data_IF_946131250333
#
_entry.id   IF_946131250333
#
_cell.length_a   1.000
_cell.length_b   1.000
_cell.length_c   1.000
_cell.angle_alpha   90.00
_cell.angle_beta   90.00
_cell.angle_gamma   90.00
#
_symmetry.space_group_name_H-M   'P 1'
#
loop_
_entity.id
_entity.type
_entity.pdbx_description
1 polymer ?
#
# COMPACT_ATOMS: atom_id res chain seq x y z
N UNK A 1 -15.47 -6.73 7.64
CA UNK A 1 -16.31 -6.11 7.63
C UNK A 1 -16.69 -5.40 5.61
N UNK A 2 -17.35 -5.65 5.31
CA UNK A 2 -17.24 -4.34 4.14
C UNK A 2 -17.33 -3.18 4.04
N UNK A 3 -15.94 -2.39 3.59
CA UNK A 3 -16.55 -0.54 4.22
C UNK A 3 -16.49 -0.26 2.91
N UNK A 4 -16.45 -0.55 1.63
CA UNK A 4 -16.92 0.08 0.60
C UNK A 4 -17.29 -1.04 -0.34
N UNK A 5 -18.23 -0.74 -1.16
CA UNK A 5 -18.95 -2.23 -1.86
C UNK A 5 -19.39 -1.30 -3.39
N UNK A 6 -18.52 -1.61 -4.77
CA UNK A 6 -18.68 -1.09 -5.53
C UNK A 6 -19.62 -2.87 -6.74
N UNK A 7 -20.47 -1.99 -7.85
CA UNK A 7 -20.56 -2.26 -8.73
C UNK A 7 -20.88 -1.39 -9.74
N UNK A 8 -20.34 -1.10 -10.76
CA UNK A 8 -20.37 -0.14 -11.62
C UNK A 8 -20.16 0.06 -12.88
N UNK A 9 -20.83 0.49 -13.86
CA UNK A 9 -20.18 0.40 -15.12
C UNK A 9 -20.52 2.29 -15.39
N UNK A 10 -19.84 2.55 -16.10
CA UNK A 10 -19.33 3.45 -16.84
C UNK A 10 -18.65 4.00 -17.94
N UNK A 11 -18.73 5.10 -19.10
CA UNK A 11 -18.29 4.80 -20.17
C UNK A 11 -18.33 6.67 -20.16
N UNK A 12 -17.07 6.84 -20.91
CA UNK A 12 -16.74 8.66 -21.32
C UNK A 12 -15.89 8.50 -22.56
N UNK A 13 -16.50 8.82 -23.63
CA UNK A 13 -16.18 8.75 -24.92
C UNK A 13 -15.78 7.40 -25.07
N UNK A 14 -14.28 7.10 -25.68
CA UNK A 14 -13.92 5.64 -26.01
C UNK A 14 -14.11 4.71 -24.80
N UNK A 15 -13.91 5.23 -23.53
CA UNK A 15 -13.46 4.53 -22.39
C UNK A 15 -14.61 3.69 -21.64
N UNK A 16 -14.49 2.84 -21.07
CA UNK A 16 -16.01 1.60 -20.39
C UNK A 16 -14.78 1.48 -19.46
N UNK A 17 -15.52 1.44 -18.04
CA UNK A 17 -15.16 0.55 -16.80
C UNK A 17 -16.37 -0.29 -16.59
N UNK A 18 -16.03 -1.34 -16.31
CA UNK A 18 -16.48 -2.67 -15.98
C UNK A 18 -16.39 -3.17 -14.57
N UNK A 19 -16.25 -2.79 -13.29
CA UNK A 19 -16.18 -3.10 -12.06
C UNK A 19 -16.63 -3.42 -11.24
N UNK A 20 -16.50 -4.58 -10.32
CA UNK A 20 -17.25 -5.14 -9.06
C UNK A 20 -16.51 -5.88 -8.25
N UNK A 21 -16.16 -5.03 -7.31
CA UNK A 21 -15.27 -5.73 -5.75
C UNK A 21 -16.05 -5.17 -4.91
N UNK A 22 -15.20 -5.87 -3.62
CA UNK A 22 -15.44 -5.47 -2.29
C UNK A 22 -14.46 -4.86 -1.26
N UNK A 23 -14.62 -3.81 -1.00
CA UNK A 23 -13.11 -3.13 -0.23
C UNK A 23 -13.37 -3.51 1.69
N UNK A 24 -12.26 -3.67 1.97
CA UNK A 24 -12.07 -3.63 3.87
C UNK A 24 -11.72 -2.56 4.45
N UNK A 25 -11.60 -2.41 5.65
CA UNK A 25 -11.41 -1.22 6.29
C UNK A 25 -10.01 -1.13 6.44
N UNK A 26 -9.28 -2.00 5.26
CA UNK A 26 -7.72 -2.03 5.39
C UNK A 26 -7.28 -0.42 3.94
N UNK A 27 -6.00 -0.94 3.85
CA UNK A 27 -5.68 0.09 2.70
C UNK A 27 -5.79 -1.04 1.47
N UNK A 28 -5.89 -0.65 0.75
CA UNK A 28 -6.10 -0.92 -0.63
C UNK A 28 -5.21 -0.22 -1.81
N UNK A 29 -4.09 -0.43 -2.35
CA UNK A 29 -3.68 0.12 -3.53
C UNK A 29 -4.13 -0.53 -4.43
N UNK A 30 -4.32 0.60 -5.48
CA UNK A 30 -4.62 0.21 -7.14
C UNK A 30 -3.99 0.55 -7.57
N UNK A 31 -2.88 -0.58 -8.86
CA UNK A 31 -2.13 -0.72 -9.81
C UNK A 31 -2.76 -0.67 -11.28
N UNK A 32 -2.32 -0.21 -11.97
CA UNK A 32 -2.45 -0.46 -13.26
C UNK A 32 -1.77 0.19 -14.51
N UNK A 33 -1.70 0.58 -15.87
CA UNK A 33 -0.85 1.48 -16.13
C UNK A 33 -2.11 2.64 -16.66
N UNK A 34 -1.15 3.45 -17.02
CA UNK A 34 -1.58 4.98 -17.12
C UNK A 34 -2.76 4.59 -18.36
N UNK A 35 -4.15 5.27 -17.92
CA UNK A 35 -5.36 5.18 -18.75
C UNK A 35 -5.71 4.05 -18.40
N UNK A 36 -5.87 2.89 -17.83
CA UNK A 36 -6.65 2.08 -17.29
C UNK A 36 -7.98 2.33 -16.18
N UNK A 37 -7.94 3.45 -15.86
CA UNK A 37 -8.66 3.82 -15.17
C UNK A 37 -9.38 4.10 -13.66
N UNK A 38 -8.36 4.10 -13.00
CA UNK A 38 -7.70 4.04 -11.87
C UNK A 38 -8.24 5.66 -11.09
N UNK A 39 -7.99 6.54 -11.56
CA UNK A 39 -8.54 8.18 -11.02
C UNK A 39 -10.25 7.83 -11.53
N UNK A 40 -10.40 7.74 -12.41
CA UNK A 40 -12.13 7.25 -12.88
C UNK A 40 -12.48 6.80 -11.75
N UNK A 41 -12.59 5.62 -11.23
CA UNK A 41 -12.80 4.86 -10.45
C UNK A 41 -12.74 6.08 -9.17
N UNK A 42 -11.89 5.89 -8.87
CA UNK A 42 -11.68 7.11 -7.35
C UNK A 42 -12.93 8.20 -7.80
N UNK A 43 -13.13 9.18 -8.85
CA UNK A 43 -13.82 9.97 -9.20
C UNK A 43 -15.21 9.94 -8.89
N UNK A 44 -15.74 8.67 -9.55
CA UNK A 44 -17.04 8.07 -8.95
C UNK A 44 -17.05 7.56 -7.51
N UNK A 45 -16.40 6.64 -7.30
CA UNK A 45 -16.30 6.83 -5.65
C UNK A 45 -16.47 8.21 -4.46
N UNK A 46 -16.41 9.14 -5.19
CA UNK A 46 -16.19 10.36 -4.20
C UNK A 46 -17.63 11.25 -4.81
N UNK A 47 -18.00 10.86 -5.42
CA UNK A 47 -19.52 11.55 -6.74
C UNK A 47 -18.92 12.31 -7.74
N UNK A 48 -17.85 12.86 -7.71
CA UNK A 48 -17.63 13.68 -8.74
C UNK A 48 -18.13 13.45 -10.31
N UNK A 49 -17.92 12.19 -10.29
CA UNK A 49 -18.68 11.27 -11.65
C UNK A 49 -20.00 10.84 -11.43
N UNK A 50 -21.17 10.71 -12.10
CA UNK A 50 -22.14 9.79 -11.97
C UNK A 50 -22.19 8.18 -12.16
N UNK A 51 -22.31 7.37 -12.07
CA UNK A 51 -22.49 5.95 -12.82
C UNK A 51 -23.35 5.64 -13.96
N UNK A 52 -23.16 4.87 -14.67
CA UNK A 52 -24.26 5.08 -16.13
C UNK A 52 -25.38 3.58 -15.28
N UNK A 53 -24.56 2.84 -14.65
CA UNK A 53 -25.23 1.39 -13.88
C UNK A 53 -24.56 1.06 -12.90
N UNK A 54 -25.14 0.16 -11.76
CA UNK A 54 -24.47 -0.11 -10.61
C UNK A 54 -25.29 0.62 -9.73
N UNK A 55 -24.07 0.32 -8.47
CA UNK A 55 -24.38 0.39 -7.18
C UNK A 55 -23.00 1.20 -6.64
N UNK A 56 -22.67 1.67 -5.94
CA UNK A 56 -21.54 2.50 -4.82
C UNK A 56 -22.23 2.43 -3.33
N UNK A 57 -22.10 1.37 -2.35
CA UNK A 57 -21.98 1.54 -0.98
C UNK A 57 -21.29 1.31 -0.25
N UNK A 58 -21.22 2.52 1.01
CA UNK A 58 -19.82 2.37 1.98
C UNK A 58 -20.58 2.19 3.60
N UNK A 59 -20.47 1.39 4.29
CA UNK A 59 -20.86 1.04 5.24
C UNK A 59 -22.20 0.82 5.27
N UNK A 60 -22.94 0.07 4.11
CA UNK A 60 -24.14 -0.42 3.94
C UNK A 60 -24.84 0.87 3.60
N UNK A 61 -24.34 1.93 3.63
CA UNK A 61 -25.23 3.28 2.94
C UNK A 61 -25.12 3.51 1.67
N UNK A 62 -25.90 3.04 0.49
CA UNK A 62 -26.28 3.50 -0.45
C UNK A 62 -25.65 4.98 -1.10
N UNK A 63 -24.30 5.07 -1.95
CA UNK A 63 -24.04 6.61 -2.19
C UNK A 63 -24.77 6.92 -3.47
N UNK A 64 -24.74 5.36 -4.44
CA UNK A 64 -25.30 6.01 -6.03
C UNK A 64 -25.89 4.78 -5.92
N UNK A 65 -27.21 4.69 -7.36
CA UNK A 65 -27.74 3.02 -7.56
C UNK A 65 -28.52 4.06 -8.73
N UNK A 66 -27.95 3.01 -9.93
CA UNK A 66 -28.85 3.65 -10.90
C UNK A 66 -30.19 3.34 -11.30
N UNK A 67 -30.66 2.32 -10.54
CA UNK A 67 -32.07 1.75 -10.75
C UNK A 67 -32.80 2.46 -9.72
N UNK A 68 -32.26 3.10 -8.71
CA UNK A 68 -33.39 3.84 -7.59
C UNK A 68 -33.18 5.50 -7.82
N UNK A 69 -32.08 5.91 -8.92
CA UNK A 69 -31.68 6.88 -9.16
C UNK A 69 -31.58 7.83 -8.21
N UNK A 70 -30.75 7.09 -7.03
CA UNK A 70 -30.08 7.87 -5.98
C UNK A 70 -29.02 8.08 -6.11
N UNK A 71 -28.34 9.53 -5.94
CA UNK A 71 -26.82 10.06 -5.79
C UNK A 71 -27.03 10.54 -4.91
N UNK A 72 -25.72 10.77 -4.19
CA UNK A 72 -25.59 11.43 -3.05
C UNK A 72 -24.16 12.27 -3.64
N UNK A 73 -24.42 13.70 -3.70
CA UNK A 73 -23.06 14.32 -3.94
C UNK A 73 -22.04 14.77 -3.01
N UNK A 74 -20.65 14.79 -4.19
CA UNK A 74 -19.71 14.25 -3.33
C UNK A 74 -19.59 15.41 -1.73
N UNK A 75 -20.39 16.34 -1.88
CA UNK A 75 -19.83 17.04 -0.81
C UNK A 75 -20.58 16.51 0.93
N UNK A 76 -21.40 15.69 0.46
CA UNK A 76 -22.33 14.97 1.19
C UNK A 76 -21.86 13.24 1.77
N UNK A 77 -20.59 12.84 0.90
CA UNK A 77 -20.36 11.21 1.10
C UNK A 77 -19.36 11.88 1.99
N UNK A 78 -18.59 12.49 2.85
CA UNK A 78 -17.38 12.50 3.82
C UNK A 78 -16.55 11.84 3.58
N UNK A 79 -15.91 12.23 1.99
CA UNK A 79 -14.97 11.26 1.67
C UNK A 79 -13.68 12.40 1.41
N UNK A 80 -12.69 12.15 1.83
CA UNK A 80 -11.18 12.66 1.60
C UNK A 80 -10.83 12.50 0.73
N UNK A 81 -10.52 13.38 -0.62
CA UNK A 81 -10.16 13.07 -1.68
C UNK A 81 -8.76 14.20 -1.89
N UNK A 82 -7.43 13.28 -2.02
CA UNK A 82 -6.15 13.90 -2.26
C UNK A 82 -6.09 13.63 -3.95
N UNK A 83 -6.12 14.88 -4.60
CA UNK A 83 -6.05 15.00 -6.23
C UNK A 83 -4.06 14.64 -6.45
N UNK A 84 -3.72 14.00 -7.59
CA UNK A 84 -2.56 14.44 -8.06
C UNK A 84 -2.00 15.83 -8.04
N UNK A 85 -2.64 16.89 -8.50
CA UNK A 85 -2.42 18.45 -8.50
C UNK A 85 -2.75 18.74 -7.16
N UNK A 86 -3.01 18.04 -6.22
CA UNK A 86 -3.66 18.87 -5.17
C UNK A 86 -4.52 20.05 -4.54
N UNK A 87 -5.11 20.33 -6.00
CA UNK A 87 -6.18 21.28 -6.36
C UNK A 87 -6.73 21.86 -4.48
N UNK A 88 -5.87 22.76 -4.04
CA UNK A 88 -5.92 23.57 -3.03
C UNK A 88 -6.50 25.05 -3.80
N UNK A 89 -7.58 25.87 -3.06
CA UNK A 89 -8.02 27.00 -3.12
C UNK A 89 -7.07 28.01 -3.35
N UNK A 90 -6.99 28.69 -4.26
CA UNK A 90 -5.67 29.90 -4.34
C UNK A 90 -5.68 30.98 -3.77
N UNK A 91 -7.09 31.28 -3.32
CA UNK A 91 -7.32 32.50 -2.66
C UNK A 91 -7.42 32.36 -1.03
N UNK A 92 -6.80 31.24 -0.59
CA UNK A 92 -6.80 30.96 0.43
C UNK A 92 -5.08 30.72 1.59
N UNK A 93 -5.04 30.67 2.30
CA UNK A 93 -3.48 30.39 3.05
C UNK A 93 -3.64 29.22 3.05
N UNK A 94 -2.40 28.47 3.65
CA UNK A 94 -2.39 27.08 4.12
C UNK A 94 -3.68 27.09 5.02
N UNK A 95 -3.36 27.50 6.17
CA UNK A 95 -3.99 27.48 7.17
C UNK A 95 -5.65 27.69 6.73
N UNK A 96 -6.04 28.33 6.16
CA UNK A 96 -7.09 28.43 5.78
C UNK A 96 -7.74 27.38 4.74
N UNK A 97 -6.92 26.69 4.22
CA UNK A 97 -6.85 25.19 3.42
C UNK A 97 -7.29 24.11 4.19
N UNK A 98 -6.48 24.17 5.21
CA UNK A 98 -6.55 23.10 6.22
C UNK A 98 -7.31 23.08 7.03
N UNK A 99 -8.35 24.25 7.34
CA UNK A 99 -8.90 24.35 8.54
C UNK A 99 -10.52 24.44 7.27
N UNK A 100 -10.72 24.51 6.32
CA UNK A 100 -11.90 24.77 5.28
C UNK A 100 -12.84 24.03 5.75
N UNK A 101 -12.52 22.33 5.87
CA UNK A 101 -13.32 21.46 6.05
C UNK A 101 -13.97 21.02 7.39
N UNK A 102 -13.28 21.81 8.29
CA UNK A 102 -13.07 21.51 9.92
C UNK A 102 -14.59 22.52 10.46
N UNK A 103 -14.88 23.90 9.72
CA UNK A 103 -16.09 24.45 9.71
C UNK A 103 -17.48 23.62 9.72
N UNK A 104 -17.70 22.11 9.23
CA UNK A 104 -18.62 21.87 8.71
C UNK A 104 -18.84 20.54 9.78
N UNK A 105 -17.84 19.97 10.50
CA UNK A 105 -17.41 19.16 11.33
C UNK A 105 -18.21 19.13 12.78
N UNK A 106 -18.85 18.52 13.09
CA UNK A 106 -19.23 18.62 14.49
C UNK A 106 -17.75 18.19 15.68
N UNK A 107 -17.58 19.04 16.25
CA UNK A 107 -16.34 18.74 17.68
C UNK A 107 -16.45 17.40 17.83
N UNK A 108 -17.15 16.92 18.33
CA UNK A 108 -17.56 15.71 18.80
C UNK A 108 -17.07 14.35 17.57
N UNK A 109 -16.93 15.10 16.40
CA UNK A 109 -16.45 14.47 15.27
C UNK A 109 -15.33 14.43 14.85
N UNK A 110 -14.49 15.54 15.05
CA UNK A 110 -13.13 15.59 14.68
C UNK A 110 -12.37 14.71 15.47
N UNK A 111 -11.62 13.87 14.31
CA UNK A 111 -10.79 12.63 14.18
C UNK A 111 -9.10 13.28 14.51
N UNK A 112 -9.15 14.27 14.14
CA UNK A 112 -7.59 14.99 13.56
C UNK A 112 -7.50 16.50 14.63
N UNK A 113 -5.95 16.25 15.39
CA UNK A 113 -5.76 18.01 15.31
C UNK A 113 -4.95 18.52 14.63
N UNK A 114 -5.27 19.89 14.24
CA UNK A 114 -4.26 20.72 13.09
C UNK A 114 -2.87 20.72 13.56
N UNK A 115 -2.35 20.38 14.63
CA UNK A 115 -1.17 21.05 15.14
C UNK A 115 -0.60 19.41 15.11
N UNK A 116 -0.87 18.28 15.07
CA UNK A 116 -0.33 17.01 14.82
C UNK A 116 -0.34 16.41 13.40
N UNK A 117 -1.59 17.29 12.78
CA UNK A 117 -1.11 17.40 11.41
C UNK A 117 -0.18 18.09 10.53
N UNK A 118 -0.11 19.01 11.09
CA UNK A 118 0.91 19.85 10.24
C UNK A 118 2.19 19.71 10.90
N UNK A 119 2.80 19.31 11.94
CA UNK A 119 4.15 18.76 12.21
C UNK A 119 4.41 17.65 11.91
N UNK A 120 3.50 16.50 11.58
CA UNK A 120 3.48 15.50 10.57
C UNK A 120 3.93 15.52 9.11
N UNK A 121 3.31 16.72 8.73
CA UNK A 121 3.50 16.90 7.78
C UNK A 121 4.69 17.89 6.88
N UNK A 122 5.51 18.57 8.17
CA UNK A 122 6.11 19.71 8.13
C UNK A 122 6.15 21.10 7.52
N UNK A 123 5.04 21.56 7.48
CA UNK A 123 4.16 22.76 6.81
C UNK A 123 3.95 23.66 7.89
N UNK A 124 4.35 23.90 9.18
CA UNK A 124 4.63 24.69 9.86
C UNK A 124 4.86 25.89 8.99
N UNK A 125 5.85 26.34 8.41
CA UNK A 125 6.31 26.90 7.61
C UNK A 125 5.76 28.07 7.28
N UNK A 126 4.67 26.99 6.06
CA UNK A 126 3.71 26.87 4.76
C UNK A 126 2.90 27.75 5.18
N UNK A 127 2.41 28.19 6.55
CA UNK A 127 0.76 28.30 7.27
C UNK A 127 0.05 29.66 6.28
N UNK A 128 1.11 30.21 7.07
CA UNK A 128 1.04 31.80 5.99
C UNK A 128 0.67 31.93 4.30
N UNK A 129 1.66 31.17 3.63
CA UNK A 129 1.68 31.25 2.30
C UNK A 129 0.11 30.51 1.30
N UNK A 130 0.34 31.17 0.47
CA UNK A 130 -0.74 30.85 -0.73
C UNK A 130 0.34 29.65 -1.26
N UNK A 131 -1.15 29.16 -2.54
CA UNK A 131 -1.09 28.08 -3.15
C UNK A 131 0.27 28.33 -4.32
N UNK A 132 0.35 29.41 -4.94
CA UNK A 132 1.06 29.57 -6.08
C UNK A 132 2.25 30.21 -5.41
N UNK A 133 2.78 30.28 -3.84
CA UNK A 133 3.68 30.33 -3.17
C UNK A 133 4.58 29.05 -2.63
N UNK A 134 3.73 27.78 -3.30
CA UNK A 134 4.16 26.66 -2.87
C UNK A 134 5.16 26.06 -3.78
N UNK A 135 6.27 24.92 -3.95
CA UNK A 135 6.38 23.69 -4.48
C UNK A 135 4.84 22.86 -4.84
N UNK A 136 5.72 21.97 -5.87
CA UNK A 136 4.52 20.82 -5.98
C UNK A 136 4.54 19.77 -4.64
N UNK A 137 5.45 19.72 -4.24
CA UNK A 137 5.56 18.12 -3.07
C UNK A 137 5.20 19.38 -1.70
N UNK A 138 5.42 20.45 -1.58
CA UNK A 138 4.30 21.53 -0.76
C UNK A 138 2.74 21.76 -0.69
N UNK A 139 2.51 21.71 -1.52
CA UNK A 139 0.59 21.66 -2.74
C UNK A 139 0.23 20.40 -2.02
N UNK A 140 1.31 19.11 -2.51
CA UNK A 140 0.80 17.95 -2.16
C UNK A 140 0.26 17.52 -0.45
N UNK A 141 1.60 17.66 0.61
CA UNK A 141 1.51 17.99 1.51
C UNK A 141 0.32 18.16 2.03
N UNK A 142 -0.04 19.72 1.82
CA UNK A 142 -1.33 20.51 2.76
C UNK A 142 -2.22 20.04 1.94
N UNK A 143 -2.51 19.18 0.69
CA UNK A 143 -4.11 18.51 0.09
C UNK A 143 -4.04 17.44 0.89
N UNK A 144 -3.05 16.15 1.84
CA UNK A 144 -3.23 15.52 2.31
C UNK A 144 -3.55 15.93 3.77
N UNK A 145 -3.32 17.02 4.63
CA UNK A 145 -3.51 17.77 5.53
C UNK A 145 -5.03 17.93 5.98
N UNK A 146 -5.17 18.88 4.68
CA UNK A 146 -6.74 19.12 4.86
C UNK A 146 -7.96 18.00 4.08
N UNK A 147 -7.20 17.01 3.75
CA UNK A 147 -7.94 15.70 3.55
C UNK A 147 -8.08 15.15 4.73
N UNK A 148 -7.29 14.86 5.73
CA UNK A 148 -7.15 13.95 6.55
C UNK A 148 -7.90 15.38 7.59
N UNK A 149 -8.00 16.39 7.92
CA UNK A 149 -8.14 17.49 8.48
C UNK A 149 -9.88 17.49 8.61
N UNK A 150 -10.87 17.14 7.21
CA UNK A 150 -12.19 16.55 6.95
C UNK A 150 -12.44 15.46 7.56
N UNK A 151 -12.01 14.75 8.50
CA UNK A 151 -12.44 13.82 9.53
C UNK A 151 -12.97 12.67 8.34
N UNK A 152 -12.87 12.20 7.34
CA UNK A 152 -13.31 11.79 6.26
C UNK A 152 -13.97 10.32 6.93
N UNK A 153 -14.56 9.52 6.15
CA UNK A 153 -14.84 8.11 6.69
C UNK A 153 -14.80 7.28 5.44
N UNK A 154 -13.92 7.75 4.51
CA UNK A 154 -13.34 7.12 3.53
C UNK A 154 -12.00 7.76 3.08
N UNK A 155 -10.95 7.90 2.51
CA UNK A 155 -9.87 8.56 1.72
C UNK A 155 -9.79 7.85 0.97
N UNK A 156 -9.07 8.76 -0.45
CA UNK A 156 -9.09 8.49 -1.55
C UNK A 156 -7.67 9.49 -1.77
N UNK A 157 -6.61 8.69 -2.30
CA UNK A 157 -5.73 9.00 -2.55
C UNK A 157 -5.05 8.80 -4.02
N UNK A 158 -5.08 9.83 -4.88
CA UNK A 158 -4.68 9.81 -6.41
C UNK A 158 -3.17 9.91 -6.74
N UNK A 159 -2.10 9.27 -6.81
CA UNK A 159 -1.11 9.46 -6.87
C UNK A 159 -0.43 10.69 -5.65
N UNK A 160 -0.70 10.49 -4.24
CA UNK A 160 -0.28 11.24 -3.20
C UNK A 160 1.06 11.41 -3.15
N UNK A 161 2.19 10.72 -3.77
CA UNK A 161 3.09 10.54 -3.51
C UNK A 161 4.37 10.76 -4.45
N UNK A 162 3.92 11.09 -5.70
CA UNK A 162 4.57 11.50 -7.20
C UNK A 162 5.19 12.71 -6.88
N UNK A 163 4.82 13.68 -6.26
CA UNK A 163 5.75 14.95 -5.80
C UNK A 163 6.28 14.92 -4.42
N UNK A 164 6.61 14.02 -4.36
CA UNK A 164 7.36 13.92 -2.41
C UNK A 164 9.00 13.41 -2.60
N UNK A 165 9.22 14.02 -1.71
CA UNK A 165 10.41 12.97 -1.75
C UNK A 165 10.93 12.15 -1.04
N UNK A 166 11.67 11.24 -0.96
CA UNK A 166 12.32 10.06 -0.35
C UNK A 166 11.86 10.02 1.35
N UNK A 167 12.75 11.23 1.61
CA UNK A 167 12.44 11.12 3.42
C UNK A 167 11.00 11.33 3.77
N UNK A 168 10.54 12.07 2.95
CA UNK A 168 8.72 12.51 3.17
C UNK A 168 7.85 11.90 3.47
N UNK A 169 8.45 11.08 2.07
CA UNK A 169 7.75 9.06 1.61
C UNK A 169 7.57 8.64 2.90
N UNK A 170 8.97 8.85 3.48
CA UNK A 170 8.87 6.91 4.84
C UNK A 170 8.18 7.72 6.05
N UNK A 171 7.55 9.30 6.03
CA UNK A 171 7.35 9.49 7.19
C UNK A 171 5.69 9.37 7.14
N UNK A 172 5.08 9.62 5.88
CA UNK A 172 3.52 9.54 5.90
C UNK A 172 2.98 8.56 5.40
N UNK A 173 3.93 7.55 5.06
CA UNK A 173 3.39 5.99 4.57
C UNK A 173 3.08 5.59 6.16
N UNK A 174 4.27 5.30 7.07
CA UNK A 174 4.32 4.90 8.85
C UNK A 174 2.93 5.23 9.41
N UNK A 175 2.72 6.98 9.13
CA UNK A 175 1.15 7.37 9.70
C UNK A 175 0.15 6.95 8.69
N UNK A 176 0.44 6.77 7.59
CA UNK A 176 -1.11 6.53 7.00
C UNK A 176 -1.55 5.11 7.76
N UNK A 177 -0.61 4.30 7.88
CA UNK A 177 -0.73 2.85 8.50
C UNK A 177 -1.68 3.04 9.33
N UNK A 178 -0.73 3.97 10.40
CA UNK A 178 -0.74 4.17 11.71
C UNK A 178 -2.57 4.32 12.10
N UNK A 179 -2.95 5.55 11.26
CA UNK A 179 -4.02 6.62 11.52
C UNK A 179 -5.11 5.04 10.60
N UNK A 180 -4.94 3.93 9.55
CA UNK A 180 -5.58 3.31 9.22
C UNK A 180 -6.15 2.16 10.74
N UNK A 181 -4.72 2.18 10.99
CA UNK A 181 -4.96 0.96 12.18
C UNK A 181 -5.77 1.39 13.32
N UNK A 182 -5.38 2.32 14.08
CA UNK A 182 -6.65 2.95 14.97
C UNK A 182 -7.42 3.72 14.69
N UNK A 183 -7.91 4.25 13.56
CA UNK A 183 -9.39 4.54 13.47
C UNK A 183 -10.21 3.78 12.48
N UNK A 184 -9.75 2.73 11.67
CA UNK A 184 -10.24 1.72 10.88
C UNK A 184 -10.57 2.34 9.74
N UNK A 185 -9.72 3.78 9.54
CA UNK A 185 -10.02 4.01 8.73
C UNK A 185 -10.04 3.77 6.66
N UNK A 186 -10.77 3.32 5.85
CA UNK A 186 -10.56 2.68 4.85
C UNK A 186 -10.09 3.55 4.03
N UNK A 187 -8.46 3.33 2.97
CA UNK A 187 -7.98 3.87 1.98
C UNK A 187 -7.68 3.47 0.94
N UNK A 188 -7.79 4.16 0.15
CA UNK A 188 -7.61 3.95 -1.16
C UNK A 188 -6.89 4.61 -1.91
N UNK A 189 -5.45 3.95 -2.64
CA UNK A 189 -4.31 4.80 -3.24
C UNK A 189 -3.96 4.17 -4.43
N UNK A 190 -4.02 5.02 -5.39
CA UNK A 190 -3.93 5.13 -6.45
C UNK A 190 -2.68 5.24 -6.63
N UNK A 191 -1.25 4.55 -7.12
CA UNK A 191 0.13 4.41 -7.63
C UNK A 191 0.41 3.78 -8.85
N UNK A 192 1.58 4.52 -9.55
CA UNK A 192 2.20 3.82 -10.47
C UNK A 192 3.48 2.97 -9.89
N UNK A 193 3.90 3.74 -8.72
CA UNK A 193 4.76 2.60 -8.04
C UNK A 193 4.16 1.81 -7.31
N UNK A 194 4.74 0.62 -7.57
CA UNK A 194 4.44 -0.35 -6.79
C UNK A 194 5.14 -0.88 -5.76
N UNK A 195 6.15 -0.57 -5.58
CA UNK A 195 6.72 -0.46 -4.27
C UNK A 195 6.24 0.30 -2.93
N UNK A 196 5.75 1.61 -3.59
CA UNK A 196 4.95 2.37 -2.47
C UNK A 196 4.18 1.53 -2.30
N UNK A 197 3.02 1.07 -2.55
CA UNK A 197 1.58 0.78 -2.68
C UNK A 197 2.13 -0.63 -1.98
N UNK A 198 3.16 -1.92 -2.01
CA UNK A 198 2.85 -2.80 -1.53
C UNK A 198 3.80 -1.99 -0.10
N UNK A 199 4.31 -1.40 0.18
CA UNK A 199 5.01 -0.30 1.73
C UNK A 199 3.39 -0.21 2.06
N UNK A 200 2.50 0.49 1.20
CA UNK A 200 1.52 1.06 2.54
C UNK A 200 0.47 -0.07 2.42
N UNK A 201 -0.02 -0.85 2.04
CA UNK A 201 -1.63 -1.18 1.71
C UNK A 201 -1.14 -2.79 1.65
N UNK A 202 -2.33 -3.48 2.24
CA UNK A 202 -2.05 -4.94 2.43
C UNK A 202 -2.93 -5.74 1.07
N UNK A 203 -3.65 -5.16 0.35
CA UNK A 203 -4.26 -5.41 -0.57
C UNK A 203 -4.23 -4.91 -1.84
N UNK A 204 -3.99 -5.39 -3.17
CA UNK A 204 -4.21 -4.53 -4.04
C UNK A 204 -5.07 -5.13 -5.04
N UNK A 205 -5.62 -3.72 -5.86
CA UNK A 205 -6.47 -4.31 -6.52
C UNK A 205 -5.91 -3.81 -7.87
N UNK A 206 -5.62 -4.82 -8.93
CA UNK A 206 -5.03 -4.32 -9.85
C UNK A 206 -6.12 -4.12 -11.17
N UNK A 207 -5.98 -3.02 -11.74
CA UNK A 207 -6.91 -2.39 -13.20
C UNK A 207 -6.20 -2.73 -14.08
N UNK A 208 -6.82 -3.13 -15.29
CA UNK A 208 -6.49 -3.17 -16.76
C UNK A 208 -7.75 -2.81 -17.54
N UNK A 209 -7.50 -1.75 -19.01
CA UNK A 209 -8.41 -1.52 -19.84
C UNK A 209 -10.26 -1.29 -19.11
N UNK A 210 -9.95 -0.75 -18.04
CA UNK A 210 -11.32 -0.50 -17.35
C UNK A 210 -11.89 -1.58 -15.99
N UNK A 211 -11.78 -2.80 -16.36
CA UNK A 211 -11.57 -3.86 -15.51
C UNK A 211 -10.92 -4.51 -14.60
N UNK A 212 -11.49 -5.05 -13.54
CA UNK A 212 -10.62 -5.49 -12.63
C UNK A 212 -9.77 -7.01 -13.22
N UNK A 213 -8.46 -6.95 -13.04
CA UNK A 213 -7.91 -7.95 -13.59
C UNK A 213 -8.10 -9.00 -12.17
N UNK A 214 -7.55 -8.15 -10.79
CA UNK A 214 -7.38 -9.22 -9.64
C UNK A 214 -7.55 -8.54 -8.40
N UNK A 215 -8.00 -8.67 -7.64
CA UNK A 215 -8.19 -8.12 -6.19
C UNK A 215 -7.15 -9.11 -5.03
N UNK A 216 -6.71 -9.00 -3.88
CA UNK A 216 -6.14 -9.91 -3.20
C UNK A 216 -4.96 -9.31 -2.58
N UNK A 217 -4.24 -10.28 -1.45
CA UNK A 217 -3.12 -9.86 -0.98
C UNK A 217 -1.67 -9.85 -1.84
N UNK A 218 -0.54 -9.58 -2.03
CA UNK A 218 0.47 -9.73 -2.61
C UNK A 218 0.77 -11.26 -3.17
N UNK A 219 0.62 -12.22 -2.00
CA UNK A 219 0.85 -13.64 -2.52
C UNK A 219 0.25 -14.24 -3.35
N UNK A 220 -1.08 -13.69 -2.81
CA UNK A 220 -2.48 -14.64 -4.10
C UNK A 220 -1.99 -13.88 -5.41
N UNK A 221 -1.91 -12.44 -5.31
CA UNK A 221 -1.88 -12.42 -6.41
C UNK A 221 -0.35 -12.78 -7.42
N UNK A 222 0.85 -13.22 -6.91
CA UNK A 222 1.69 -13.50 -6.85
C UNK A 222 1.72 -15.53 -7.84
N UNK A 223 0.79 -15.97 -6.63
CA UNK A 223 0.07 -17.34 -7.09
C UNK A 223 -0.62 -17.40 -8.09
N UNK A 224 -1.32 -16.50 -8.38
CA UNK A 224 -2.14 -16.63 -9.79
C UNK A 224 -0.85 -15.95 -10.66
N UNK A 225 -0.05 -15.73 -10.99
CA UNK A 225 1.02 -15.34 -12.33
C UNK A 225 1.00 -13.68 -12.82
N UNK A 226 -0.22 -13.39 -11.57
CA UNK A 226 -1.17 -12.26 -12.58
C UNK A 226 0.23 -10.85 -12.01
N UNK A 227 1.16 -10.70 -11.41
CA UNK A 227 1.95 -9.63 -10.72
C UNK A 227 3.12 -9.93 -11.12
N UNK A 228 3.99 -10.93 -11.90
CA UNK A 228 5.42 -10.80 -11.93
C UNK A 228 5.37 -10.65 -13.39
N UNK A 229 4.98 -10.42 -14.25
CA UNK A 229 4.99 -9.38 -15.88
C UNK A 229 4.87 -7.94 -15.41
N UNK A 230 4.52 -7.59 -14.29
CA UNK A 230 4.24 -6.34 -13.67
C UNK A 230 5.17 -5.57 -12.85
N UNK A 231 6.07 -6.86 -12.01
CA UNK A 231 7.00 -6.44 -11.29
C UNK A 231 8.20 -6.56 -11.66
N UNK A 232 8.33 -7.46 -12.71
CA UNK A 232 9.54 -7.18 -13.49
C UNK A 232 10.57 -6.02 -14.03
N UNK A 233 9.11 -4.95 -14.34
CA UNK A 233 9.60 -3.80 -14.87
C UNK A 233 9.97 -2.52 -13.29
N UNK A 234 9.54 -2.98 -12.03
CA UNK A 234 9.20 -2.36 -10.96
C UNK A 234 9.88 -2.70 -10.05
N UNK A 235 10.30 -3.99 -9.69
CA UNK A 235 11.84 -4.48 -9.10
C UNK A 235 10.86 -5.18 -7.57
N UNK A 236 11.24 -6.82 -7.31
CA UNK A 236 10.53 -7.32 -6.83
C UNK A 236 10.83 -7.46 -5.43
N UNK A 237 10.11 -7.19 -4.68
CA UNK A 237 10.09 -7.56 -2.82
C UNK A 237 9.01 -8.03 -2.56
N UNK A 238 9.92 -9.01 -1.81
CA UNK A 238 8.46 -9.69 -0.46
C UNK A 238 8.29 -8.39 0.80
N UNK A 239 6.99 -8.12 1.36
CA UNK A 239 7.01 -7.70 1.71
C UNK A 239 6.07 -8.65 3.09
N UNK A 240 6.81 -8.39 4.22
CA UNK A 240 6.21 -9.50 5.19
C UNK A 240 6.66 -8.88 6.49
N UNK A 241 5.29 -8.66 7.10
CA UNK A 241 5.11 -8.16 8.19
C UNK A 241 5.78 -8.71 9.24
N UNK A 242 5.95 -8.58 10.50
CA UNK A 242 7.05 -9.32 11.71
C UNK A 242 6.17 -8.56 12.89
N UNK A 243 6.59 -9.69 13.66
CA UNK A 243 6.93 -8.70 15.43
C UNK A 243 8.06 -8.98 15.49
N UNK A 244 8.48 -7.85 16.55
CA UNK A 244 9.15 -7.60 17.19
C UNK A 244 9.41 -8.91 18.44
N UNK A 245 9.97 -9.63 18.47
CA UNK A 245 10.23 -10.94 19.27
C UNK A 245 11.47 -10.43 21.06
N UNK A 246 12.47 -9.69 20.02
CA UNK A 246 13.29 -9.75 21.26
C UNK A 246 14.09 -8.30 20.56
N UNK A 247 14.79 -7.61 21.43
CA UNK A 247 15.94 -6.57 21.33
C UNK A 247 16.90 -7.00 21.90
N UNK A 248 18.02 -6.68 20.44
CA UNK A 248 19.32 -7.23 20.98
C UNK A 248 20.10 -5.60 20.70
N UNK A 249 21.34 -5.59 21.43
CA UNK A 249 22.37 -5.09 21.07
C UNK A 249 22.27 -4.22 19.47
N UNK A 250 22.25 -5.06 18.53
CA UNK A 250 22.96 -4.98 17.15
C UNK A 250 21.54 -5.48 16.14
N UNK A 251 20.59 -6.44 16.63
CA UNK A 251 19.41 -7.17 15.86
C UNK A 251 18.07 -6.83 16.67
N UNK A 252 17.61 -7.55 15.58
CA UNK A 252 16.42 -7.07 16.45
C UNK A 252 15.72 -8.75 15.77
N UNK A 253 15.26 -10.06 17.02
CA UNK A 253 14.77 -11.10 16.61
C UNK A 253 13.15 -10.82 16.36
N UNK A 254 12.59 -11.09 15.02
CA UNK A 254 11.22 -11.14 13.99
C UNK A 254 10.82 -12.31 14.16
N UNK A 255 9.55 -12.38 14.63
CA UNK A 255 8.65 -13.85 14.82
C UNK A 255 7.23 -13.35 13.59
N UNK A 256 6.88 -14.07 12.52
CA UNK A 256 5.10 -14.28 12.48
C UNK A 256 4.56 -15.18 13.33
N UNK A 257 3.85 -15.16 13.83
CA UNK A 257 2.80 -15.17 14.58
C UNK A 257 3.01 -17.16 15.00
N UNK A 258 3.71 -17.68 14.08
CA UNK A 258 4.02 -19.24 14.43
C UNK A 258 5.21 -19.33 14.20
N UNK A 259 5.68 -20.29 15.90
CA UNK A 259 6.77 -20.48 15.87
C UNK A 259 8.16 -20.77 14.71
N UNK A 260 8.19 -21.53 13.75
CA UNK A 260 8.55 -21.47 12.67
C UNK A 260 9.09 -19.96 11.91
N UNK A 261 10.02 -19.45 11.73
CA UNK A 261 10.46 -18.79 10.90
C UNK A 261 10.73 -17.12 11.74
N UNK A 262 11.70 -17.50 12.45
CA UNK A 262 12.32 -16.55 13.46
C UNK A 262 13.69 -15.75 12.56
N UNK A 263 13.24 -14.52 12.23
CA UNK A 263 14.80 -14.25 11.69
C UNK A 263 15.12 -13.03 12.75
N UNK A 264 16.88 -12.47 12.16
CA UNK A 264 17.72 -11.75 12.76
C UNK A 264 17.51 -10.18 11.46
N UNK A 265 17.24 -9.43 11.72
CA UNK A 265 17.13 -8.31 11.36
C UNK A 265 18.54 -7.16 11.93
N UNK A 266 19.03 -6.85 10.98
CA UNK A 266 20.28 -5.43 11.63
C UNK A 266 19.12 -4.59 12.27
N UNK A 267 19.53 -3.71 13.21
CA UNK A 267 19.10 -3.00 13.68
C UNK A 267 19.51 -1.63 13.25
N UNK A 268 18.33 -0.82 12.35
CA UNK A 268 19.03 0.42 11.61
C UNK A 268 18.74 1.42 13.30
N UNK A 269 20.24 2.05 12.28
CA UNK A 269 20.40 3.35 13.52
C UNK A 269 19.11 4.05 13.91
N UNK A 270 18.34 4.67 13.27
CA UNK A 270 17.04 5.72 13.16
C UNK A 270 16.10 4.99 13.64
N UNK A 271 15.92 3.57 14.12
CA UNK A 271 14.82 2.88 14.56
C UNK A 271 15.03 2.76 16.32
N UNK A 272 15.62 3.88 16.83
CA UNK A 272 15.05 3.59 18.37
C UNK A 272 14.24 3.74 19.18
N UNK A 273 13.42 3.61 18.77
CA UNK A 273 12.09 3.62 19.05
C UNK A 273 10.66 2.82 19.26
N UNK A 274 11.57 1.51 18.65
CA UNK A 274 10.55 0.04 18.69
C UNK A 274 10.73 -0.27 20.50
N UNK A 275 9.22 -0.78 20.08
CA UNK A 275 9.29 -1.97 21.43
C UNK A 275 9.17 -3.67 21.38
N UNK A 276 8.88 -4.41 21.89
CA UNK A 276 8.76 -6.05 22.34
C UNK A 276 6.89 -5.59 21.77
N UNK A 277 6.80 -6.13 20.56
CA UNK A 277 5.50 -6.76 20.06
C UNK A 277 5.00 -5.83 19.12
N UNK A 278 6.05 -5.09 18.82
CA UNK A 278 5.62 -3.80 17.71
C UNK A 278 5.53 -4.56 16.61
N UNK A 279 4.80 -4.49 15.86
CA UNK A 279 4.44 -4.84 13.81
C UNK A 279 5.56 -4.31 12.95
N UNK A 280 6.21 -4.52 12.17
CA UNK A 280 6.63 -4.12 11.30
C UNK A 280 7.15 -4.60 10.23
N UNK A 281 7.20 -4.26 9.03
CA UNK A 281 7.16 -4.72 7.47
C UNK A 281 8.56 -4.54 7.01
N UNK A 282 8.84 -5.88 6.64
CA UNK A 282 10.16 -5.75 6.16
C UNK A 282 10.37 -6.09 4.71
N UNK A 283 11.36 -5.62 4.26
CA UNK A 283 11.25 -6.21 2.72
C UNK A 283 12.77 -6.66 2.71
N UNK A 284 12.62 -7.97 1.63
CA UNK A 284 13.83 -8.73 1.21
C UNK A 284 13.25 -8.40 -0.42
N UNK A 285 14.30 -8.49 -1.11
CA UNK A 285 14.49 -8.96 -2.55
C UNK A 285 14.43 -10.13 -3.29
N UNK A 286 13.73 -10.94 -3.76
CA UNK A 286 13.80 -12.23 -4.32
C UNK A 286 15.60 -12.84 -4.56
N UNK A 287 16.11 -11.51 -4.99
CA UNK A 287 17.56 -12.05 -5.56
C UNK A 287 18.63 -11.94 -4.40
N UNK A 288 18.03 -11.43 -3.05
CA UNK A 288 19.08 -11.58 -2.20
C UNK A 288 18.98 -12.87 -1.62
N UNK A 289 18.02 -13.99 -1.54
CA UNK A 289 17.64 -15.02 -1.41
C UNK A 289 18.48 -16.42 -1.83
N UNK A 290 19.27 -16.85 -1.44
CA UNK A 290 20.22 -18.08 -2.17
C UNK A 290 19.23 -19.25 -1.63
N UNK A 291 19.25 -20.30 -2.52
CA UNK A 291 19.06 -21.76 -2.31
C UNK A 291 19.88 -22.50 -1.94
N UNK A 292 19.62 -23.30 -1.05
CA UNK A 292 20.39 -24.58 -0.46
C UNK A 292 19.91 -25.51 -0.18
N UNK A 293 20.37 -26.64 -0.63
CA UNK A 293 19.54 -28.25 -0.30
C UNK A 293 19.53 -28.32 0.98
N UNK A 294 20.59 -28.12 1.99
CA UNK A 294 21.06 -28.53 3.58
C UNK A 294 21.39 -27.33 4.04
N UNK A 295 20.99 -27.05 5.11
CA UNK A 295 21.77 -26.03 5.96
C UNK A 295 22.88 -25.98 5.61
N UNK A 296 23.30 -24.52 6.08
CA UNK A 296 24.95 -24.57 5.48
C UNK A 296 25.44 -23.57 6.45
N UNK A 297 26.59 -24.71 7.43
CA UNK A 297 27.67 -24.14 8.21
C UNK A 297 28.82 -23.40 7.96
N UNK A 298 29.46 -22.73 8.93
CA UNK A 298 30.83 -22.28 9.20
C UNK A 298 30.36 -20.62 7.80
N UNK A 299 28.82 -19.75 7.74
CA UNK A 299 28.75 -19.20 6.68
C UNK A 299 28.28 -17.46 7.28
N UNK A 300 28.93 -16.45 6.75
CA UNK A 300 28.00 -15.31 7.66
C UNK A 300 26.76 -14.99 7.36
N UNK A 301 25.95 -16.35 7.18
CA UNK A 301 24.75 -15.79 7.06
C UNK A 301 23.69 -16.34 7.85
N UNK A 302 22.99 -15.39 8.53
CA UNK A 302 22.48 -15.93 9.80
C UNK A 302 21.12 -16.42 9.89
N UNK A 303 20.53 -15.74 8.82
CA UNK A 303 18.95 -16.37 8.30
C UNK A 303 18.96 -17.50 7.62
N UNK A 304 19.00 -18.30 8.22
CA UNK A 304 18.31 -19.91 7.45
C UNK A 304 17.21 -20.50 7.63
N UNK A 305 16.52 -20.50 6.67
CA UNK A 305 15.03 -21.28 6.73
C UNK A 305 14.54 -21.91 6.30
N UNK A 306 14.64 -23.42 6.84
CA UNK A 306 13.74 -24.46 5.89
C UNK A 306 12.47 -24.19 5.27
N UNK A 307 12.26 -24.87 4.32
CA UNK A 307 10.88 -24.53 3.76
C UNK A 307 10.15 -25.24 2.78
N UNK A 308 9.16 -25.43 2.00
CA UNK A 308 8.93 -26.39 0.99
C UNK A 308 9.03 -25.15 -0.40
N UNK A 309 9.09 -25.64 -1.85
CA UNK A 309 8.80 -25.23 -3.33
C UNK A 309 7.70 -25.12 -2.85
N UNK A 310 6.18 -24.26 -2.98
CA UNK A 310 4.80 -24.62 -3.36
C UNK A 310 4.49 -24.25 -4.58
N UNK A 311 5.53 -23.62 -5.52
CA UNK A 311 5.57 -22.75 -7.38
C UNK A 311 6.45 -22.71 -7.72
N UNK A 312 6.60 -23.22 -8.96
CA UNK A 312 7.86 -22.43 -9.76
C UNK A 312 7.42 -22.00 -10.74
N UNK A 313 7.38 -20.53 -11.25
CA UNK A 313 7.51 -20.04 -12.31
C UNK A 313 8.03 -19.12 -13.27
N UNK A 314 8.17 -19.68 -14.13
CA UNK A 314 8.99 -19.31 -15.60
C UNK A 314 8.81 -18.13 -16.17
N UNK A 315 9.51 -16.97 -16.17
CA UNK A 315 9.43 -15.78 -17.03
C UNK A 315 10.67 -15.74 -17.42
N UNK A 316 10.31 -14.84 -19.00
CA UNK A 316 11.93 -14.59 -19.52
C UNK A 316 12.76 -15.71 -19.12
N UNK A 317 14.10 -15.16 -18.78
CA UNK A 317 14.97 -15.39 -18.78
C UNK A 317 15.39 -16.35 -16.92
N UNK A 318 14.17 -15.66 -16.21
CA UNK A 318 14.12 -15.97 -14.78
C UNK A 318 13.38 -16.73 -14.53
N UNK A 319 14.00 -17.59 -13.53
CA UNK A 319 13.27 -18.69 -12.61
C UNK A 319 12.48 -17.81 -11.24
N UNK A 320 11.34 -17.93 -10.23
CA UNK A 320 10.74 -17.88 -9.49
C UNK A 320 10.41 -19.05 -8.54
N UNK A 321 10.73 -18.91 -7.40
CA UNK A 321 10.31 -20.04 -6.51
C UNK A 321 9.44 -19.27 -5.29
N UNK A 322 8.14 -19.58 -5.45
CA UNK A 322 7.64 -19.33 -4.41
C UNK A 322 8.02 -20.65 -3.46
N UNK A 323 8.47 -20.16 -1.83
CA UNK A 323 8.68 -21.07 -1.42
C UNK A 323 7.95 -21.04 -0.08
N UNK A 324 7.58 -21.66 1.03
CA UNK A 324 7.22 -21.46 2.40
C UNK A 324 7.32 -21.95 3.78
N UNK A 325 8.41 -21.11 4.56
CA UNK A 325 9.03 -21.36 5.28
C UNK A 325 8.56 -20.77 6.78
N UNK A 326 7.41 -20.98 7.04
CA UNK A 326 6.45 -20.62 7.82
C UNK A 326 5.46 -19.47 7.52
N UNK A 327 6.14 -18.77 6.00
CA UNK A 327 5.23 -17.88 5.86
C UNK A 327 6.18 -17.83 4.33
N UNK A 328 5.12 -17.24 3.36
CA UNK A 328 6.00 -17.27 2.01
C UNK A 328 7.01 -16.17 1.66
N UNK A 329 7.64 -16.98 0.82
CA UNK A 329 8.69 -16.10 0.00
C UNK A 329 9.11 -16.10 -1.13
N UNK A 330 8.85 -15.18 -1.93
CA UNK A 330 9.14 -15.49 -3.44
C UNK A 330 10.98 -15.61 -3.49
N UNK A 331 11.70 -16.31 -4.51
CA UNK A 331 12.94 -16.42 -4.63
C UNK A 331 13.42 -16.46 -6.32
N UNK A 332 14.67 -15.45 -6.49
CA UNK A 332 14.87 -15.58 -8.02
C UNK A 332 15.97 -16.43 -8.11
N UNK A 333 16.16 -17.22 -9.20
CA UNK A 333 17.27 -18.37 -9.39
C UNK A 333 17.29 -18.12 -10.85
N UNK A 334 18.52 -18.61 -11.68
CA UNK A 334 18.85 -18.55 -12.90
C UNK A 334 17.79 -20.53 -13.23
N UNK A 335 17.62 -20.54 -14.35
CA UNK A 335 17.05 -22.02 -14.92
C UNK A 335 18.44 -22.65 -14.73
N UNK A 336 19.46 -22.84 -15.16
CA UNK A 336 20.82 -23.53 -15.52
C UNK A 336 20.63 -23.75 -13.48
N UNK A 337 20.38 -22.74 -12.56
CA UNK A 337 20.83 -23.27 -10.75
C UNK A 337 19.63 -24.37 -10.41
N UNK A 338 18.29 -23.98 -11.17
CA UNK A 338 17.10 -24.44 -11.07
C UNK A 338 17.32 -26.58 -11.23
N UNK A 339 18.05 -26.59 -12.66
CA UNK A 339 18.44 -27.61 -13.02
C UNK A 339 19.30 -28.46 -12.01
N UNK A 340 20.54 -27.48 -11.78
CA UNK A 340 21.80 -28.29 -11.03
C UNK A 340 21.41 -28.77 -10.16
N UNK A 341 20.38 -28.14 -9.36
CA UNK A 341 19.58 -28.77 -7.94
C UNK A 341 18.68 -29.06 -7.95
N UNK A 342 18.38 -29.11 -9.42
CA UNK A 342 16.98 -30.21 -9.31
C UNK A 342 15.65 -30.11 -8.81
N UNK A 343 15.75 -28.92 -8.44
CA UNK A 343 14.21 -28.08 -7.97
C UNK A 343 13.15 -28.15 -8.55
N UNK A 344 12.23 -28.79 -7.71
CA UNK A 344 10.80 -29.21 -8.33
C UNK A 344 9.72 -28.64 -7.17
N UNK A 345 8.52 -28.57 -7.56
CA UNK A 345 7.33 -28.25 -6.84
C UNK A 345 7.17 -29.42 -5.36
N UNK A 346 7.07 -28.93 -4.65
CA UNK A 346 7.31 -29.99 -3.43
C UNK A 346 8.66 -30.60 -2.63
N UNK A 347 9.82 -29.75 -2.87
CA UNK A 347 11.00 -30.43 -2.46
C UNK A 347 11.40 -29.66 -1.27
N UNK A 348 11.98 -29.91 -0.76
CA UNK A 348 12.27 -29.15 0.78
C UNK A 348 13.54 -28.55 0.20
N UNK A 349 13.81 -27.21 0.82
CA UNK A 349 15.02 -26.42 0.75
C UNK A 349 15.41 -25.53 1.48
N UNK A 350 16.69 -24.59 1.91
CA UNK A 350 17.30 -24.16 2.76
C UNK A 350 16.76 -22.77 2.19
N UNK A 351 16.61 -21.52 2.66
CA UNK A 351 16.49 -20.04 2.05
C UNK A 351 17.53 -19.08 3.01
N UNK A 352 18.50 -19.16 2.25
CA UNK A 352 20.19 -18.14 3.03
C UNK A 352 19.56 -16.84 2.63
N UNK A 353 19.43 -16.17 3.71
CA UNK A 353 19.95 -14.06 3.42
C UNK A 353 20.47 -13.80 4.41
N UNK A 354 21.21 -12.50 4.48
CA UNK A 354 21.60 -12.11 5.10
C UNK A 354 20.94 -10.69 5.96
N UNK A 355 20.96 -10.45 7.38
CA UNK A 355 20.16 -9.88 8.29
C UNK A 355 20.55 -8.48 7.59
N UNK A 356 21.13 -7.76 6.74
CA UNK A 356 21.51 -6.83 6.19
C UNK A 356 20.62 -6.45 4.86
N UNK A 357 20.41 -7.97 4.14
CA UNK A 357 19.48 -7.38 2.96
C UNK A 357 18.03 -7.30 3.36
N UNK A 358 17.62 -7.56 4.69
CA UNK A 358 16.58 -7.30 5.07
C UNK A 358 16.48 -5.78 4.91
N UNK A 359 14.93 -5.22 4.57
CA UNK A 359 14.90 -3.56 5.12
C UNK A 359 13.67 -3.26 5.67
N UNK A 360 13.89 -2.45 6.93
CA UNK A 360 12.26 -2.17 7.09
C UNK A 360 12.11 -0.80 6.81
N UNK A 361 10.83 -1.01 6.32
CA UNK A 361 9.65 0.02 5.67
C UNK A 361 9.24 0.71 6.59
N UNK A 362 9.90 1.37 7.15
CA UNK A 362 8.93 2.85 8.28
C UNK A 362 8.36 3.66 7.00
#
# INVERSE_FOLDING_TARGET
>A
MTALSIDIKWSKDNFHLDMKTDFTDGITGIFGHSGAGKSSLLQLIAGLEQLDSGQITIDNAILDNSNTKQFTPAHKRQIGYVFQEGRLFPHMTVRQNLLFATKYIKKDKQQFNLNEVVSLLEIESLLMKRPNQLSGGEKQRVAIGRSLLSSPRLLLMDEPFSALDSALRKQIIPYLIKINQKLKLPILVVSHDLPDLLNLSQQLLLVKDGEILAHGNYFELVEKDLLIDIMEKSGLNNMIPFKITHIETDYFKLSKQTKQGQIDLKKPKHLQYFEIGDEINVSLRPEDIAIALHRVEDVSIRNQLEGTILQIIKQGNQTYCLVDVGFKLLVTITEASRQSLKLKQGATIWCLFKSMALRVNI
#
